data_IF_332630507911
#
_entry.id   IF_332630507911
#
_cell.length_a   1.000
_cell.length_b   1.000
_cell.length_c   1.000
_cell.angle_alpha   90.00
_cell.angle_beta   90.00
_cell.angle_gamma   90.00
#
_symmetry.space_group_name_H-M   'P 1'
#
loop_
_entity.id
_entity.type
_entity.pdbx_description
1 polymer ?
#
# COMPACT_ATOMS: atom_id res chain seq x y z
N UNK A 1 32.81 -0.59 40.76
CA UNK A 1 32.13 -0.01 40.49
C UNK A 1 31.62 1.08 39.95
N UNK A 2 32.66 1.72 39.61
CA UNK A 2 32.55 2.66 37.85
C UNK A 2 32.57 2.14 37.01
N UNK A 3 32.74 0.73 35.93
CA UNK A 3 32.57 0.21 34.44
C UNK A 3 31.52 -0.39 34.41
N UNK A 4 30.71 -0.71 35.91
CA UNK A 4 28.98 -0.96 35.86
C UNK A 4 28.41 0.09 35.41
N UNK A 5 28.51 1.37 36.52
CA UNK A 5 27.80 2.25 36.37
C UNK A 5 28.24 2.36 34.70
N UNK A 6 29.33 2.44 34.37
CA UNK A 6 29.47 3.46 32.99
C UNK A 6 29.15 2.57 31.71
N UNK A 7 28.69 1.30 31.81
CA UNK A 7 27.99 0.13 30.69
C UNK A 7 26.30 0.19 31.19
N UNK A 8 25.82 0.29 32.07
CA UNK A 8 24.54 0.54 32.53
C UNK A 8 24.15 1.88 31.76
N UNK A 9 24.80 3.28 31.63
CA UNK A 9 24.42 4.11 31.32
C UNK A 9 24.38 4.11 29.64
N UNK A 10 25.71 3.65 29.25
CA UNK A 10 25.84 2.94 27.73
C UNK A 10 24.60 2.77 27.16
N UNK A 11 24.28 1.53 27.59
CA UNK A 11 23.15 0.77 27.47
C UNK A 11 22.05 1.61 27.70
N UNK A 12 21.17 2.42 28.51
CA UNK A 12 20.21 3.35 28.26
C UNK A 12 20.87 4.86 27.21
N UNK A 13 21.39 5.08 27.23
CA UNK A 13 21.71 6.20 26.13
C UNK A 13 21.55 5.23 24.56
N UNK A 14 21.86 4.21 24.28
CA UNK A 14 21.72 3.29 23.59
C UNK A 14 19.89 2.97 22.90
N UNK A 15 19.37 3.06 24.12
CA UNK A 15 17.77 2.49 23.93
C UNK A 15 17.34 3.72 23.80
N UNK A 16 17.59 5.21 23.88
CA UNK A 16 16.88 6.44 23.82
C UNK A 16 17.55 6.89 22.13
N UNK A 17 18.58 6.11 21.37
CA UNK A 17 19.12 6.56 19.89
C UNK A 17 18.02 5.35 19.20
N UNK A 18 17.17 4.38 19.72
CA UNK A 18 16.33 3.89 18.82
C UNK A 18 14.85 4.75 17.94
N UNK A 19 15.54 5.12 17.08
CA UNK A 19 14.21 6.30 16.51
C UNK A 19 13.55 5.30 16.03
N UNK A 20 12.23 6.08 16.12
CA UNK A 20 11.02 5.72 15.89
C UNK A 20 11.11 5.28 14.59
N UNK A 21 10.88 3.95 14.37
CA UNK A 21 10.99 3.36 12.63
C UNK A 21 9.40 3.62 12.26
N UNK A 22 9.94 5.09 11.89
CA UNK A 22 8.89 5.37 10.90
C UNK A 22 8.93 4.42 9.54
N UNK A 23 7.99 3.84 8.87
CA UNK A 23 7.80 3.34 7.66
C UNK A 23 9.03 3.63 6.87
N UNK A 24 9.97 2.98 5.96
CA UNK A 24 10.80 3.49 5.28
C UNK A 24 10.06 4.58 4.40
N UNK A 25 10.68 5.75 4.09
CA UNK A 25 9.88 6.74 3.16
C UNK A 25 10.32 5.54 1.67
N UNK A 26 9.35 5.82 1.49
CA UNK A 26 8.97 5.06 -0.17
C UNK A 26 9.90 5.85 -1.04
N UNK A 27 10.90 4.78 -1.34
CA UNK A 27 12.47 5.22 -2.41
C UNK A 27 11.47 5.27 -4.11
N UNK A 28 10.82 6.39 -4.48
CA UNK A 28 9.71 6.45 -5.39
C UNK A 28 10.36 5.60 -6.54
N UNK A 29 11.91 4.93 -6.66
CA UNK A 29 12.73 5.10 -7.51
C UNK A 29 12.42 3.37 -8.07
N UNK A 30 11.20 2.79 -7.86
CA UNK A 30 10.44 1.49 -8.60
C UNK A 30 9.62 2.26 -9.34
N UNK A 31 9.23 3.49 -9.85
CA UNK A 31 8.51 3.34 -10.97
C UNK A 31 9.34 3.51 -12.08
N UNK A 32 9.52 2.66 -12.89
CA UNK A 32 9.59 2.51 -14.39
C UNK A 32 9.05 3.31 -15.57
N UNK A 33 8.15 3.90 -15.16
CA UNK A 33 7.47 5.35 -15.91
C UNK A 33 8.99 6.64 -15.95
N UNK A 34 9.25 6.50 -17.29
CA UNK A 34 9.84 7.64 -17.89
C UNK A 34 8.85 8.81 -17.51
N UNK A 35 9.16 9.86 -16.79
CA UNK A 35 8.70 11.31 -16.36
C UNK A 35 9.30 12.16 -17.36
N UNK A 36 8.93 11.81 -18.54
CA UNK A 36 9.41 12.48 -19.76
C UNK A 36 8.47 13.13 -20.38
N UNK A 37 7.03 13.90 -20.19
CA UNK A 37 5.87 14.08 -21.32
C UNK A 37 4.61 14.61 -20.06
N UNK A 38 4.29 15.44 -20.85
CA UNK A 38 3.10 16.22 -19.92
C UNK A 38 1.95 15.01 -19.90
N UNK A 39 1.25 15.18 -18.51
CA UNK A 39 0.49 13.54 -18.41
C UNK A 39 -0.64 14.40 -19.76
N UNK A 40 -0.90 12.83 -20.37
CA UNK A 40 -1.74 12.93 -21.10
C UNK A 40 -3.29 12.52 -20.26
N UNK A 41 -4.55 13.87 -20.62
CA UNK A 41 -5.58 13.84 -20.28
C UNK A 41 -6.16 12.91 -19.43
N UNK A 42 -6.45 12.75 -18.43
CA UNK A 42 -7.42 11.40 -17.67
C UNK A 42 -8.37 10.91 -18.69
N UNK A 43 -9.20 10.22 -19.27
CA UNK A 43 -9.97 9.90 -20.18
C UNK A 43 -11.36 9.93 -19.26
N UNK A 44 -12.64 9.97 -19.94
CA UNK A 44 -13.57 10.78 -19.09
C UNK A 44 -13.96 9.19 -18.33
N UNK A 45 -13.90 8.40 -19.33
CA UNK A 45 -14.27 7.11 -18.53
C UNK A 45 -12.62 6.08 -18.79
N UNK A 46 -12.56 5.45 -17.29
CA UNK A 46 -11.79 4.65 -17.23
C UNK A 46 -12.43 3.66 -16.84
N UNK A 47 -11.91 2.09 -17.60
CA UNK A 47 -11.83 0.89 -17.13
C UNK A 47 -11.09 -0.14 -18.06
N UNK A 48 -10.94 -1.36 -17.07
CA UNK A 48 -9.75 -2.17 -16.90
C UNK A 48 -10.26 -3.50 -17.38
N UNK A 49 -9.47 -4.40 -17.90
CA UNK A 49 -9.29 -5.96 -17.77
C UNK A 49 -8.10 -6.54 -17.45
N UNK A 50 -7.99 -7.27 -16.05
CA UNK A 50 -7.28 -8.24 -15.60
C UNK A 50 -6.90 -9.73 -15.49
N UNK A 51 -6.01 -10.28 -15.82
CA UNK A 51 -6.52 -11.34 -15.26
C UNK A 51 -6.08 -11.70 -13.79
N UNK A 52 -6.73 -12.44 -13.50
CA UNK A 52 -7.04 -12.89 -11.72
C UNK A 52 -6.35 -14.23 -11.02
N UNK A 53 -6.57 -14.78 -10.32
CA UNK A 53 -5.58 -15.53 -9.89
C UNK A 53 -6.45 -17.10 -10.09
N UNK A 54 -7.80 -17.06 -10.60
CA UNK A 54 -8.74 -18.09 -11.17
C UNK A 54 -9.01 -19.15 -9.69
N UNK A 55 -9.44 -18.43 -8.55
CA UNK A 55 -9.21 -18.96 -7.08
C UNK A 55 -11.31 -19.01 -7.08
N UNK A 56 -11.88 -19.40 -7.02
CA UNK A 56 -13.27 -19.69 -7.14
C UNK A 56 -13.74 -18.30 -6.37
N UNK A 57 -13.23 -16.99 -5.47
CA UNK A 57 -13.96 -16.15 -5.11
C UNK A 57 -13.68 -15.11 -6.04
N UNK A 58 -13.07 -15.22 -7.16
CA UNK A 58 -12.93 -14.32 -8.39
C UNK A 58 -13.41 -14.35 -9.40
N UNK A 59 -14.76 -14.95 -9.14
CA UNK A 59 -15.81 -15.61 -10.49
C UNK A 59 -14.81 -15.59 -12.03
N UNK A 60 -13.66 -16.21 -11.94
CA UNK A 60 -12.78 -17.00 -13.12
C UNK A 60 -11.42 -16.36 -13.09
N UNK A 61 -11.01 -16.65 -14.56
CA UNK A 61 -9.40 -16.39 -14.69
C UNK A 61 -9.29 -14.94 -15.17
N UNK A 62 -10.54 -13.97 -15.34
CA UNK A 62 -10.70 -12.53 -16.10
C UNK A 62 -11.21 -11.66 -15.65
N UNK A 63 -11.16 -10.41 -14.47
CA UNK A 63 -12.00 -9.49 -14.44
C UNK A 63 -11.88 -8.21 -15.52
N UNK A 64 -13.74 -8.09 -15.48
CA UNK A 64 -14.18 -6.80 -16.40
C UNK A 64 -14.63 -6.01 -15.59
N UNK A 65 -14.11 -4.99 -15.69
CA UNK A 65 -14.92 -3.55 -14.68
C UNK A 65 -15.85 -3.58 -15.68
N UNK A 66 -16.57 -3.46 -17.00
CA UNK A 66 -17.77 -2.78 -17.85
C UNK A 66 -18.63 -3.88 -17.42
N UNK A 67 -18.28 -5.04 -16.97
CA UNK A 67 -19.90 -6.23 -16.56
C UNK A 67 -19.76 -6.71 -15.19
N UNK A 68 -18.89 -6.17 -14.31
CA UNK A 68 -18.61 -6.17 -13.41
C UNK A 68 -19.26 -5.73 -12.09
N UNK A 69 -20.47 -4.58 -12.22
CA UNK A 69 -21.09 -3.78 -11.44
C UNK A 69 -21.98 -2.95 -12.38
N UNK A 70 -23.27 -2.80 -11.55
CA UNK A 70 -24.05 -2.02 -11.42
C UNK A 70 -24.59 -0.66 -11.35
N UNK A 71 -23.58 0.05 -11.39
CA UNK A 71 -23.77 1.36 -10.48
C UNK A 71 -22.49 1.99 -10.34
N UNK A 72 -22.55 3.41 -9.70
CA UNK A 72 -21.23 4.09 -9.19
C UNK A 72 -19.84 2.95 -8.37
N UNK A 73 -18.86 2.88 -9.06
CA UNK A 73 -17.56 1.82 -9.09
C UNK A 73 -16.61 2.78 -8.05
N UNK A 74 -16.23 2.45 -6.60
CA UNK A 74 -14.71 3.38 -6.40
C UNK A 74 -13.76 1.92 -6.73
N UNK A 75 -12.84 2.83 -7.48
CA UNK A 75 -12.09 1.95 -7.59
C UNK A 75 -10.55 2.43 -6.78
N UNK A 76 -9.81 1.23 -5.89
CA UNK A 76 -8.92 1.21 -5.14
C UNK A 76 -7.54 0.69 -5.69
N UNK A 77 -6.38 1.27 -5.85
CA UNK A 77 -5.26 0.74 -5.87
C UNK A 77 -4.55 0.67 -4.87
N UNK A 78 -4.20 -1.03 -4.59
CA UNK A 78 -3.56 -1.19 -3.26
C UNK A 78 -2.49 -2.15 -3.57
N UNK A 79 -0.97 -1.52 -3.02
CA UNK A 79 0.60 -2.24 -3.52
C UNK A 79 0.05 -3.67 -2.39
N UNK A 80 1.07 -4.58 -3.08
CA UNK A 80 1.45 -6.15 -2.44
C UNK A 80 2.14 -5.05 -0.78
N UNK A 81 1.54 -5.74 -0.09
CA UNK A 81 2.43 -5.55 1.56
C UNK A 81 2.05 -4.19 1.86
N UNK A 82 0.98 -3.59 1.41
CA UNK A 82 0.55 -2.38 2.39
C UNK A 82 0.25 -2.42 3.63
N UNK A 83 0.61 -1.82 4.52
CA UNK A 83 0.72 -1.96 5.93
C UNK A 83 -1.03 -1.19 6.62
N UNK A 84 -1.78 -2.10 7.32
CA UNK A 84 -3.56 -1.75 7.56
C UNK A 84 -4.25 -1.48 6.62
N UNK A 85 -4.01 -1.80 5.20
CA UNK A 85 -5.01 -2.04 3.72
C UNK A 85 -6.12 -2.96 4.34
N UNK A 86 -6.29 -3.64 5.56
CA UNK A 86 -6.92 -4.82 5.68
C UNK A 86 -8.47 -3.92 6.69
N UNK A 87 -7.76 -3.16 7.45
CA UNK A 87 -8.39 -1.75 8.76
C UNK A 87 -8.97 -1.38 7.97
N UNK A 88 -8.71 -0.72 6.91
CA UNK A 88 -8.99 0.79 6.23
C UNK A 88 -10.25 -0.21 5.06
N UNK A 89 -10.11 -1.32 4.33
CA UNK A 89 -10.76 -2.03 3.68
C UNK A 89 -12.24 -2.17 4.60
N UNK A 90 -12.01 -2.97 5.46
CA UNK A 90 -12.95 -3.37 6.40
C UNK A 90 -14.05 -2.03 6.64
N UNK A 91 -13.06 -0.67 7.39
CA UNK A 91 -14.03 0.09 7.48
C UNK A 91 -15.01 0.88 6.48
N UNK A 92 -14.32 0.59 4.92
CA UNK A 92 -15.09 1.40 3.67
C UNK A 92 -16.17 0.05 4.14
N UNK A 93 -16.27 -0.99 4.00
CA UNK A 93 -17.34 -2.13 3.83
C UNK A 93 -18.32 -2.23 5.04
N UNK A 94 -18.03 -1.55 6.32
CA UNK A 94 -18.67 -1.05 7.23
C UNK A 94 -19.83 0.29 7.20
N UNK A 95 -19.35 1.32 6.60
CA UNK A 95 -19.75 2.69 6.04
C UNK A 95 -20.73 2.61 5.19
N UNK A 96 -20.42 1.35 4.17
CA UNK A 96 -21.29 1.42 3.12
C UNK A 96 -22.66 0.35 2.98
#
# INVERSE_FOLDING_TARGET
MTNAKRFVSCMVLLTLLAGCTSAPAQDNTNSGYAEEGEPSPVPERLSFSAPTFDRDVDNGAQHDLRHSFDGPVLLLWVAAGCSGCHDWTAMLSEEL
#
